data_IF_256799365192
#
_entry.id   IF_256799365192
#
_cell.length_a   1.000
_cell.length_b   1.000
_cell.length_c   1.000
_cell.angle_alpha   90.00
_cell.angle_beta   90.00
_cell.angle_gamma   90.00
#
_symmetry.space_group_name_H-M   'P 1'
#
loop_
_entity.id
_entity.type
_entity.pdbx_description
1 polymer ?
#
# COMPACT_ATOMS: atom_id res chain seq x y z
N UNK A 1 -4.13 18.05 -42.64
CA UNK A 1 -5.15 18.19 -41.33
C UNK A 1 -4.63 16.67 -40.48
N UNK A 2 -4.75 17.60 -39.06
CA UNK A 2 -3.76 16.70 -37.98
C UNK A 2 -4.71 15.41 -38.14
N UNK A 3 -4.48 14.30 -37.45
CA UNK A 3 -5.45 12.80 -37.63
C UNK A 3 -6.33 13.00 -36.10
N UNK A 4 -7.14 12.81 -36.30
CA UNK A 4 -8.10 12.32 -34.91
C UNK A 4 -7.63 11.31 -33.93
N UNK A 5 -6.53 10.33 -34.32
CA UNK A 5 -6.13 9.68 -33.42
C UNK A 5 -5.25 10.67 -32.45
N UNK A 6 -4.15 11.77 -33.30
CA UNK A 6 -3.30 12.34 -32.86
C UNK A 6 -4.50 13.30 -31.58
N UNK A 7 -5.73 14.32 -32.10
CA UNK A 7 -6.20 15.32 -31.43
C UNK A 7 -6.22 14.22 -30.08
N UNK A 8 -7.06 12.82 -29.74
CA UNK A 8 -7.67 12.72 -28.64
C UNK A 8 -6.52 11.62 -28.00
N UNK A 9 -5.81 11.31 -28.55
CA UNK A 9 -4.46 10.75 -27.94
C UNK A 9 -3.06 11.27 -27.27
N UNK A 10 -2.60 12.27 -28.18
CA UNK A 10 -1.57 12.97 -27.66
C UNK A 10 -1.48 13.94 -26.21
N UNK A 11 -2.91 14.85 -26.24
CA UNK A 11 -3.14 15.71 -25.10
C UNK A 11 -3.33 14.81 -23.95
N UNK A 12 -3.77 13.58 -23.60
CA UNK A 12 -4.40 12.70 -22.77
C UNK A 12 -3.25 12.34 -22.34
N UNK A 13 -1.88 11.69 -23.14
CA UNK A 13 -0.87 11.00 -22.24
C UNK A 13 -0.22 12.28 -22.11
N UNK A 14 0.13 13.20 -22.38
CA UNK A 14 1.18 14.41 -21.99
C UNK A 14 0.26 15.02 -20.38
N UNK A 15 -1.02 14.99 -21.03
CA UNK A 15 -1.33 15.22 -19.05
C UNK A 15 -1.20 14.43 -18.46
N UNK A 16 -0.64 12.78 -18.96
CA UNK A 16 -0.65 11.77 -17.95
C UNK A 16 0.25 11.86 -17.36
N UNK A 17 1.54 11.95 -18.01
CA UNK A 17 3.07 11.62 -17.97
C UNK A 17 3.10 13.02 -17.00
N UNK A 18 2.64 14.69 -17.33
CA UNK A 18 3.00 15.69 -16.84
C UNK A 18 2.53 15.51 -15.32
N UNK A 19 1.29 14.91 -14.81
CA UNK A 19 0.91 14.29 -13.21
C UNK A 19 1.40 13.91 -12.94
N UNK A 20 2.27 12.49 -13.57
CA UNK A 20 2.70 11.10 -12.84
C UNK A 20 4.34 12.45 -12.40
N UNK A 21 4.96 13.09 -13.25
CA UNK A 21 6.03 13.89 -12.95
C UNK A 21 5.82 14.94 -11.91
N UNK A 22 4.91 15.11 -11.70
CA UNK A 22 4.34 15.98 -10.48
C UNK A 22 4.28 15.32 -9.24
N UNK A 23 3.50 14.09 -9.35
CA UNK A 23 3.73 12.90 -7.82
C UNK A 23 5.01 12.60 -8.10
N UNK A 24 5.56 12.33 -8.94
CA UNK A 24 6.99 11.82 -8.31
C UNK A 24 7.79 12.82 -7.99
N UNK A 25 7.72 14.18 -8.41
CA UNK A 25 8.86 15.08 -7.58
C UNK A 25 7.76 15.11 -5.74
N UNK A 26 7.32 15.29 -5.42
CA UNK A 26 6.13 15.33 -4.60
C UNK A 26 6.63 13.89 -3.47
N UNK A 27 6.54 12.88 -4.24
CA UNK A 27 6.97 11.58 -3.75
C UNK A 27 8.55 11.92 -2.99
N UNK A 28 9.38 12.28 -3.84
CA UNK A 28 10.58 12.70 -3.55
C UNK A 28 10.87 13.66 -2.74
N UNK A 29 10.12 14.65 -2.31
CA UNK A 29 10.30 16.12 -1.46
C UNK A 29 9.70 15.64 -0.28
N UNK A 30 8.63 14.23 -0.23
CA UNK A 30 7.90 13.67 0.62
C UNK A 30 9.17 12.91 1.17
N UNK A 31 9.76 11.99 0.48
CA UNK A 31 10.93 10.88 1.47
C UNK A 31 11.98 11.80 1.90
N UNK A 32 12.32 13.04 1.56
CA UNK A 32 13.24 13.90 2.38
C UNK A 32 13.45 14.57 3.46
N UNK A 33 11.57 15.11 2.99
CA UNK A 33 11.17 15.93 4.80
C UNK A 33 10.96 14.70 5.76
N UNK A 34 10.31 14.12 5.19
CA UNK A 34 10.59 12.35 6.28
C UNK A 34 11.13 12.00 6.40
N UNK A 35 12.70 12.23 6.47
CA UNK A 35 14.09 11.51 6.62
C UNK A 35 13.46 9.96 6.03
N UNK A 36 12.98 9.54 5.34
CA UNK A 36 12.53 8.22 5.52
C UNK A 36 13.61 8.06 4.99
N UNK A 37 14.29 6.85 6.24
CA UNK A 37 15.24 5.52 5.52
C UNK A 37 14.25 4.21 5.32
N UNK A 38 13.86 3.75 4.25
CA UNK A 38 12.95 2.27 4.49
C UNK A 38 13.74 1.24 5.13
N UNK A 39 14.70 1.53 5.72
CA UNK A 39 15.23 0.19 6.59
C UNK A 39 15.00 0.37 7.42
N UNK A 40 15.04 1.63 8.21
CA UNK A 40 14.83 2.33 9.77
C UNK A 40 13.27 2.18 9.87
N UNK A 41 12.39 2.49 9.26
CA UNK A 41 10.83 2.23 9.11
C UNK A 41 10.69 0.86 9.08
N UNK A 42 11.37 -0.17 8.48
CA UNK A 42 10.42 -1.54 8.47
C UNK A 42 11.26 -2.38 9.52
N UNK A 43 12.48 -1.79 10.02
CA UNK A 43 13.15 -1.94 11.31
C UNK A 43 12.29 -1.96 12.47
N UNK A 44 11.93 -0.19 12.57
CA UNK A 44 11.25 -0.33 13.59
C UNK A 44 9.48 -0.85 13.50
N UNK A 45 8.98 -0.78 12.37
CA UNK A 45 7.71 -1.47 12.19
C UNK A 45 7.80 -3.29 12.78
N UNK A 46 9.16 -4.22 12.39
CA UNK A 46 9.07 -5.31 12.53
C UNK A 46 9.19 -5.47 14.34
N UNK A 47 10.45 -4.16 15.11
CA UNK A 47 10.24 -4.56 16.39
C UNK A 47 8.90 -4.36 16.93
N UNK A 48 7.98 -2.87 16.31
CA UNK A 48 6.84 -3.11 17.05
C UNK A 48 6.30 -4.09 17.40
N UNK A 49 5.69 -4.97 15.96
CA UNK A 49 5.41 -6.03 15.65
C UNK A 49 5.72 -7.28 16.49
N UNK A 50 7.31 -7.37 16.64
CA UNK A 50 7.22 -8.53 17.49
C UNK A 50 7.56 -8.10 19.19
N UNK A 51 7.30 -6.92 19.18
CA UNK A 51 7.14 -6.24 20.86
C UNK A 51 5.63 -6.23 21.23
N UNK A 52 4.50 -6.80 20.36
CA UNK A 52 3.40 -6.49 21.04
C UNK A 52 3.07 -7.65 21.75
N UNK A 53 2.38 -7.98 22.98
CA UNK A 53 1.97 -8.70 23.87
C UNK A 53 0.80 -9.26 23.48
N UNK A 54 1.22 -10.80 23.23
CA UNK A 54 0.66 -11.67 22.89
C UNK A 54 -0.75 -11.71 23.83
N UNK A 55 -0.97 -11.42 24.91
CA UNK A 55 -2.24 -11.79 25.90
C UNK A 55 -3.33 -10.15 25.27
N UNK A 56 -2.56 -9.61 24.39
CA UNK A 56 -3.54 -8.32 23.86
C UNK A 56 -4.70 -9.20 22.81
N UNK A 57 -4.25 -9.96 22.45
CA UNK A 57 -4.78 -10.81 21.49
C UNK A 57 -5.67 -11.97 21.90
N UNK A 58 -5.96 -12.17 23.07
CA UNK A 58 -7.32 -12.57 24.09
C UNK A 58 -8.25 -12.30 23.71
N UNK A 59 -9.10 -13.31 23.23
CA UNK A 59 -10.72 -12.85 23.10
C UNK A 59 -10.86 -11.76 21.46
N UNK A 60 -9.86 -11.77 20.83
CA UNK A 60 -9.71 -11.00 19.82
C UNK A 60 -10.85 -11.19 18.49
N UNK A 61 -10.63 -12.31 18.22
CA UNK A 61 -11.26 -13.15 17.64
C UNK A 61 -12.93 -12.30 17.30
N UNK A 62 -13.54 -12.19 18.63
CA UNK A 62 -15.03 -12.01 19.04
C UNK A 62 -15.06 -10.23 19.04
N UNK A 63 -14.11 -9.60 19.35
CA UNK A 63 -13.64 -7.87 19.07
C UNK A 63 -14.58 -6.93 18.36
N UNK A 64 -15.50 -6.09 18.68
CA UNK A 64 -16.13 -5.63 17.77
C UNK A 64 -15.08 -4.52 17.29
N UNK A 65 -15.09 -4.30 15.91
CA UNK A 65 -14.32 -3.29 14.99
C UNK A 65 -15.33 -2.59 13.96
N UNK A 66 -15.24 -1.19 14.44
CA UNK A 66 -16.11 -0.23 13.59
C UNK A 66 -14.96 0.42 12.81
N UNK A 67 -15.23 0.06 11.17
CA UNK A 67 -15.03 0.81 9.88
C UNK A 67 -15.61 1.92 9.94
N UNK A 68 -14.97 3.11 9.62
CA UNK A 68 -15.80 4.34 9.32
C UNK A 68 -16.56 4.74 9.82
N UNK A 69 -16.51 4.92 11.45
CA UNK A 69 -17.26 5.08 12.65
C UNK A 69 -18.25 6.54 12.24
N UNK A 70 -19.06 6.78 11.94
CA UNK A 70 -20.09 7.74 11.94
C UNK A 70 -20.46 8.45 10.51
N UNK A 71 -20.02 7.38 9.10
CA UNK A 71 -20.51 8.02 8.08
C UNK A 71 -21.81 6.73 7.64
N UNK A 72 -21.62 7.13 6.38
CA UNK A 72 -23.41 6.24 6.00
C UNK A 72 -22.58 4.76 4.93
N UNK A 73 -21.43 4.45 5.35
CA UNK A 73 -20.62 3.32 5.13
C UNK A 73 -19.88 2.69 6.40
N UNK A 74 -19.98 3.02 7.28
CA UNK A 74 -20.06 2.31 8.62
C UNK A 74 -20.35 1.11 8.18
N UNK A 75 -19.32 0.05 9.18
CA UNK A 75 -19.29 -1.60 8.97
C UNK A 75 -18.83 -1.94 10.57
N UNK A 76 -20.29 -2.68 10.98
CA UNK A 76 -19.34 -3.38 12.11
C UNK A 76 -18.44 -4.67 11.72
N UNK A 77 -17.91 -5.07 12.41
CA UNK A 77 -17.17 -6.95 11.84
C UNK A 77 -16.46 -7.26 13.56
N UNK A 78 -17.04 -8.43 13.70
CA UNK A 78 -15.74 -9.21 14.74
C UNK A 78 -14.08 -9.29 14.50
N UNK A 79 -13.01 -9.28 15.28
CA UNK A 79 -11.95 -9.10 15.06
C UNK A 79 -11.33 -10.07 13.89
N UNK A 80 -12.09 -11.58 13.92
CA UNK A 80 -11.77 -12.53 13.22
C UNK A 80 -12.44 -11.97 11.46
N UNK A 81 -13.75 -11.69 11.84
CA UNK A 81 -13.47 -11.00 10.03
C UNK A 81 -13.33 -9.70 9.28
N UNK A 82 -13.08 -9.21 10.35
CA UNK A 82 -11.94 -7.59 10.38
C UNK A 82 -10.55 -8.26 9.33
N UNK A 83 -9.89 -9.25 10.18
CA UNK A 83 -9.09 -9.56 9.70
C UNK A 83 -8.68 -10.51 8.56
N UNK A 84 -9.32 -11.77 8.57
CA UNK A 84 -9.58 -12.37 7.22
C UNK A 84 -9.86 -11.98 6.00
N UNK A 85 -11.32 -10.96 6.44
CA UNK A 85 -11.82 -9.83 5.35
C UNK A 85 -11.49 -8.40 4.78
N UNK A 86 -10.82 -7.97 5.80
CA UNK A 86 -10.37 -6.37 5.50
C UNK A 86 -8.87 -6.60 5.32
N UNK A 87 -8.18 -6.66 6.79
CA UNK A 87 -7.15 -6.51 7.47
C UNK A 87 -6.07 -7.14 6.47
N UNK A 88 -5.83 -8.63 6.38
CA UNK A 88 -4.77 -9.39 5.54
C UNK A 88 -5.21 -8.83 3.80
N UNK A 89 -6.50 -8.74 2.88
CA UNK A 89 -6.11 -8.40 2.17
C UNK A 89 -5.87 -7.32 1.21
N UNK A 90 -6.29 -6.16 2.65
CA UNK A 90 -5.34 -5.02 1.99
C UNK A 90 -3.94 -4.77 2.33
N UNK A 91 -3.53 -5.34 3.34
CA UNK A 91 -2.26 -5.74 3.46
C UNK A 91 -1.52 -6.53 2.32
N UNK A 92 -2.07 -7.01 1.98
CA UNK A 92 -1.19 -7.94 0.26
C UNK A 92 -1.49 -7.52 -0.68
N UNK A 93 -2.81 -6.69 -1.17
CA UNK A 93 -2.80 -5.72 -1.91
C UNK A 93 -1.32 -4.50 -1.93
N UNK A 94 -1.55 -4.07 -1.09
CA UNK A 94 -0.41 -2.81 -0.98
C UNK A 94 1.30 -3.28 -1.24
N UNK A 95 1.20 -4.33 -0.42
CA UNK A 95 3.14 -5.40 -0.45
C UNK A 95 2.85 -5.98 -1.87
N UNK A 96 1.82 -6.72 -2.53
CA UNK A 96 2.05 -6.79 -3.56
C UNK A 96 1.87 -5.73 -5.00
N UNK A 97 1.69 -4.69 -4.81
CA UNK A 97 1.03 -3.44 -5.98
C UNK A 97 2.88 -3.10 -5.21
N UNK A 98 3.03 -2.49 -4.69
CA UNK A 98 4.90 -2.34 -4.62
C UNK A 98 5.89 -3.17 -4.95
N UNK A 99 6.15 -4.36 -5.15
CA UNK A 99 6.37 -5.45 -5.53
C UNK A 99 6.43 -5.61 -7.17
N UNK A 100 4.99 -5.47 -7.82
CA UNK A 100 4.77 -5.18 -9.17
C UNK A 100 5.40 -3.77 -9.95
N UNK A 101 5.46 -2.54 -8.86
CA UNK A 101 5.98 -1.44 -9.84
C UNK A 101 7.15 -1.87 -9.46
N UNK A 102 8.38 -2.22 -8.46
CA UNK A 102 9.52 -2.12 -8.63
C UNK A 102 10.05 -3.04 -9.51
N UNK A 103 9.49 -4.48 -10.11
CA UNK A 103 9.69 -5.45 -11.10
C UNK A 103 9.78 -5.18 -12.38
N UNK A 104 8.13 -3.73 -12.24
CA UNK A 104 7.50 -3.32 -13.78
C UNK A 104 9.04 -2.19 -14.37
N UNK A 105 9.56 -1.34 -13.12
CA UNK A 105 10.71 -0.72 -13.35
C UNK A 105 12.27 -1.59 -13.42
N UNK A 106 12.16 -2.32 -13.71
CA UNK A 106 13.61 -3.07 -13.89
C UNK A 106 14.04 -3.55 -12.78
N UNK A 107 13.85 -3.92 -11.59
CA UNK A 107 14.56 -4.18 -10.27
C UNK A 107 13.94 -6.01 -10.44
N UNK A 108 15.19 -6.79 -10.18
CA UNK A 108 15.08 -8.23 -10.64
C UNK A 108 14.91 -8.86 -9.51
N UNK A 109 13.64 -8.96 -9.35
CA UNK A 109 12.94 -9.45 -8.83
C UNK A 109 11.81 -10.65 -8.81
N UNK A 110 11.93 -11.52 -7.40
CA UNK A 110 10.90 -12.91 -8.36
C UNK A 110 9.92 -13.27 -7.29
N UNK A 111 8.94 -14.25 -7.74
CA UNK A 111 8.69 -14.83 -6.92
C UNK A 111 8.60 -15.74 -5.09
N UNK A 112 9.89 -15.84 -5.27
CA UNK A 112 10.98 -16.07 -3.97
C UNK A 112 11.36 -14.76 -3.09
N UNK A 113 11.21 -13.63 -3.99
CA UNK A 113 11.49 -12.00 -2.86
C UNK A 113 10.04 -11.79 -2.28
N UNK A 114 8.89 -12.24 -2.64
CA UNK A 114 8.02 -12.07 -2.51
C UNK A 114 7.27 -12.85 -1.01
N UNK A 115 7.53 -13.99 -1.22
CA UNK A 115 7.18 -15.00 -0.70
C UNK A 115 8.29 -15.43 0.34
N UNK A 116 9.19 -14.55 0.60
CA UNK A 116 10.85 -14.78 2.15
C UNK A 116 10.96 -16.24 1.51
N UNK A 117 11.97 -16.76 2.58
CA UNK A 117 12.22 -18.11 3.20
C UNK A 117 11.15 -18.44 3.87
N UNK A 118 11.04 -19.75 3.81
CA UNK A 118 10.24 -20.72 5.13
C UNK A 118 11.05 -21.81 5.53
#
# INVERSE_FOLDING_TARGET
MTSPMYIHSVPVFTQMLTALKTILAQADAQVQAKSMNPDALLTQTLAFIGGVDAAKFEDGESREIVLRPGTPKEKKLNGQAYLANYGLPQFFFHVTTAYALLRHNGLAIGKRDYMGAY
#
